data_IF_623750723285
#
_entry.id   IF_623750723285
#
_cell.length_a   1.000
_cell.length_b   1.000
_cell.length_c   1.000
_cell.angle_alpha   90.00
_cell.angle_beta   90.00
_cell.angle_gamma   90.00
#
_symmetry.space_group_name_H-M   'P 1'
#
loop_
_entity.id
_entity.type
_entity.pdbx_description
1 polymer ?
#
# COMPACT_ATOMS: atom_id res chain seq x y z
N UNK A 1 -7.94 10.39 -8.43
CA UNK A 1 -7.13 9.85 -7.35
C UNK A 1 -7.97 9.07 -6.36
N UNK A 2 -9.11 9.64 -5.97
CA UNK A 2 -9.98 8.98 -5.02
C UNK A 2 -10.55 7.69 -5.57
N UNK A 3 -10.54 7.55 -6.89
CA UNK A 3 -11.05 6.35 -7.55
C UNK A 3 -9.94 5.60 -8.27
N UNK A 4 -8.76 6.21 -8.30
CA UNK A 4 -7.61 5.60 -8.96
C UNK A 4 -6.76 4.81 -7.97
N UNK A 5 -7.05 4.97 -6.69
CA UNK A 5 -6.30 4.26 -5.66
C UNK A 5 -7.13 3.21 -4.96
N UNK A 6 -8.03 2.57 -5.71
CA UNK A 6 -8.91 1.54 -5.16
C UNK A 6 -8.24 0.17 -5.23
N UNK A 7 -8.22 -0.40 -6.44
CA UNK A 7 -7.61 -1.70 -6.64
C UNK A 7 -6.10 -1.64 -6.47
N UNK A 8 -5.45 -0.77 -7.27
CA UNK A 8 -4.00 -0.58 -7.23
C UNK A 8 -3.53 0.09 -5.95
N UNK A 9 -4.49 0.50 -5.11
CA UNK A 9 -4.16 1.14 -3.86
C UNK A 9 -4.49 0.28 -2.65
N UNK A 10 -5.46 -0.61 -2.81
CA UNK A 10 -5.88 -1.50 -1.73
C UNK A 10 -4.89 -2.65 -1.56
N UNK A 11 -4.43 -3.19 -2.68
CA UNK A 11 -3.48 -4.30 -2.67
C UNK A 11 -2.07 -3.81 -2.39
N UNK A 12 -1.85 -2.52 -2.62
CA UNK A 12 -0.54 -1.91 -2.40
C UNK A 12 -0.38 -1.46 -0.95
N UNK A 13 -1.50 -1.24 -0.28
CA UNK A 13 -1.49 -0.80 1.11
C UNK A 13 -1.54 -2.01 2.06
N UNK A 14 -2.28 -3.03 1.67
CA UNK A 14 -2.42 -4.23 2.48
C UNK A 14 -1.16 -5.10 2.40
N UNK A 15 -0.29 -4.77 1.45
CA UNK A 15 0.95 -5.51 1.27
C UNK A 15 2.12 -4.80 1.94
N UNK A 16 2.09 -3.47 1.91
CA UNK A 16 3.16 -2.69 2.52
C UNK A 16 2.75 -2.08 3.84
N UNK A 17 1.47 -2.20 4.18
CA UNK A 17 0.94 -1.66 5.42
C UNK A 17 2.03 -1.65 6.50
N UNK A 18 2.64 -2.80 6.74
CA UNK A 18 3.69 -2.92 7.75
C UNK A 18 5.02 -3.30 7.11
N UNK A 19 4.97 -3.74 5.86
CA UNK A 19 6.17 -4.13 5.14
C UNK A 19 6.87 -2.91 4.54
N UNK A 20 6.15 -1.79 4.51
CA UNK A 20 6.71 -0.55 3.97
C UNK A 20 7.69 0.09 4.94
N UNK A 21 7.22 0.33 6.18
CA UNK A 21 8.03 0.94 7.23
C UNK A 21 9.13 0.00 7.73
N UNK A 22 8.95 -1.29 7.50
CA UNK A 22 9.92 -2.28 7.92
C UNK A 22 10.81 -2.71 6.77
N UNK A 23 10.42 -2.32 5.55
CA UNK A 23 11.19 -2.66 4.36
C UNK A 23 12.62 -2.14 4.46
N UNK A 24 12.82 -1.14 5.32
CA UNK A 24 14.14 -0.55 5.52
C UNK A 24 14.77 -1.07 6.81
N UNK A 25 14.01 -1.83 7.58
CA UNK A 25 14.51 -2.39 8.84
C UNK A 25 14.64 -3.90 8.74
#
# INVERSE_FOLDING_TARGET
TGNVGLSPGLSTALTGFTLVPVEDH
#
